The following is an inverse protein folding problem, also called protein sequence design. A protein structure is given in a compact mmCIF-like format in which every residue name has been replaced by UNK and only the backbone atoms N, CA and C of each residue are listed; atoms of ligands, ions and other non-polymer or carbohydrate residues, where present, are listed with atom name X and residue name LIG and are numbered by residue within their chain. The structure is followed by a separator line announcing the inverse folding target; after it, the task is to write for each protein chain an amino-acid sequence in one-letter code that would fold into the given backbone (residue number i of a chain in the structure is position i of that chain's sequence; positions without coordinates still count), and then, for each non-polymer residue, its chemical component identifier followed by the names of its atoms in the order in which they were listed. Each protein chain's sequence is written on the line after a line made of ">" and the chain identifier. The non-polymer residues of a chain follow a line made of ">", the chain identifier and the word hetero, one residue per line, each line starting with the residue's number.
data_IF_633589862596
#
_entry.id   IF_633589862596
#
_cell.length_a   1.000
_cell.length_b   1.000
_cell.length_c   1.000
_cell.angle_alpha   90.00
_cell.angle_beta   90.00
_cell.angle_gamma   90.00
#
_symmetry.space_group_name_H-M   'P 1'
#
loop_
_entity.id
_entity.type
_entity.pdbx_description
1 polymer ?
#
# COMPACT_ATOMS: atom_id res chain seq x y z
N UNK A 1 -6.03 -10.96 8.31
CA UNK A 1 -5.24 -9.39 8.73
C UNK A 1 -4.73 -9.59 10.34
N UNK A 2 -5.96 -9.72 11.18
CA UNK A 2 -5.94 -10.47 13.06
C UNK A 2 -4.58 -10.22 13.51
N UNK A 3 -3.38 -11.30 13.52
CA UNK A 3 -1.73 -10.82 13.63
C UNK A 3 -1.25 -9.82 13.08
N UNK A 4 -1.69 -9.27 12.22
CA UNK A 4 -0.69 -8.14 11.65
C UNK A 4 -1.33 -6.67 12.48
N UNK A 5 -2.09 -6.57 12.57
CA UNK A 5 -3.38 -5.78 13.31
C UNK A 5 -2.90 -5.80 14.66
N UNK A 6 -2.65 -6.56 15.50
CA UNK A 6 -2.14 -6.89 16.43
C UNK A 6 -0.75 -6.70 16.77
N UNK A 7 0.20 -6.89 15.64
CA UNK A 7 1.83 -6.36 16.24
C UNK A 7 2.35 -5.35 15.50
N UNK A 8 1.40 -4.45 14.71
CA UNK A 8 2.05 -3.20 13.85
C UNK A 8 1.89 -2.14 14.84
N UNK A 9 1.27 -2.22 15.96
CA UNK A 9 1.65 -0.92 17.20
C UNK A 9 2.82 -1.41 18.04
N UNK A 10 2.98 -2.55 17.84
CA UNK A 10 4.20 -2.88 18.78
C UNK A 10 5.38 -2.82 17.55
N UNK A 11 5.43 -3.38 16.51
CA UNK A 11 6.45 -2.67 15.28
C UNK A 11 6.81 -0.83 15.32
N UNK A 12 5.47 -0.27 15.53
CA UNK A 12 6.01 0.90 15.39
C UNK A 12 6.45 1.52 16.81
N UNK A 13 6.57 1.17 17.67
CA UNK A 13 6.79 1.48 19.29
C UNK A 13 8.23 0.78 19.01
N UNK A 14 8.88 0.04 18.38
CA UNK A 14 10.34 -0.49 18.50
C UNK A 14 10.99 0.66 17.20
N UNK A 15 10.46 0.51 16.31
CA UNK A 15 10.95 1.55 15.38
C UNK A 15 10.83 3.20 15.73
N UNK A 16 10.09 3.75 16.65
CA UNK A 16 10.01 4.97 17.05
C UNK A 16 11.31 5.36 17.99
N UNK A 17 11.98 6.68 17.40
CA UNK A 17 13.11 7.40 17.76
C UNK A 17 12.90 7.58 19.20
N UNK A 18 14.01 7.34 20.30
CA UNK A 18 13.90 8.05 21.90
C UNK A 18 13.31 9.23 21.96
N UNK A 19 11.64 9.52 22.81
CA UNK A 19 11.00 10.34 22.78
C UNK A 19 9.65 10.37 21.97
N UNK A 20 9.36 9.38 21.52
CA UNK A 20 8.23 9.67 20.48
C UNK A 20 7.30 7.96 21.08
N UNK A 21 7.67 7.48 21.99
CA UNK A 21 6.67 6.38 22.86
C UNK A 21 5.85 7.10 23.19
N UNK A 22 5.88 7.93 23.62
CA UNK A 22 4.50 8.42 24.00
C UNK A 22 3.30 8.56 22.88
N UNK A 23 3.35 8.93 21.72
CA UNK A 23 2.78 8.93 20.59
C UNK A 23 1.99 7.85 19.77
N UNK A 24 2.49 6.84 20.01
CA UNK A 24 2.08 5.26 19.74
C UNK A 24 1.40 4.51 20.63
N UNK A 25 0.03 3.95 20.69
CA UNK A 25 -0.37 3.28 21.64
C UNK A 25 -0.25 2.10 21.10
N UNK A 26 -0.64 1.11 22.02
CA UNK A 26 -0.41 -0.71 21.80
C UNK A 26 -1.78 -1.30 21.37
N UNK A 27 -3.08 -0.21 21.24
CA UNK A 27 -4.20 -0.66 21.00
C UNK A 27 -4.21 -1.28 19.20
N UNK A 28 -4.94 -2.56 19.16
CA UNK A 28 -4.80 -3.27 18.05
C UNK A 28 -5.42 -1.85 16.41
N UNK A 29 -4.67 -1.99 15.40
CA UNK A 29 -5.46 -1.30 14.71
C UNK A 29 -6.47 -1.91 13.70
N UNK A 30 -6.99 -0.87 13.38
CA UNK A 30 -7.81 -1.19 12.20
C UNK A 30 -7.51 -1.74 10.84
N UNK A 31 -8.30 -2.24 10.31
CA UNK A 31 -8.22 -2.74 8.65
C UNK A 31 -9.02 -2.28 7.96
N UNK A 32 -9.19 -1.56 6.53
CA UNK A 32 -10.04 -1.59 5.36
C UNK A 32 -9.71 -2.10 4.39
N UNK A 33 -10.65 -3.05 3.70
CA UNK A 33 -10.12 -3.19 2.29
C UNK A 33 -10.57 -2.54 1.37
N UNK A 34 -10.21 -1.76 0.37
CA UNK A 34 -10.71 -1.41 -0.45
C UNK A 34 -11.54 -1.71 -1.91
N UNK A 35 -12.40 -2.24 -2.05
CA UNK A 35 -12.66 -2.66 -3.35
C UNK A 35 -12.98 -1.74 -4.49
N UNK A 36 -13.27 -0.57 -4.06
CA UNK A 36 -13.44 0.30 -4.83
C UNK A 36 -12.58 1.29 -5.50
N UNK A 37 -12.40 1.37 -6.72
CA UNK A 37 -11.37 2.19 -6.93
C UNK A 37 -9.90 1.73 -6.76
N UNK A 38 -9.79 0.38 -6.67
CA UNK A 38 -8.77 -0.56 -6.62
C UNK A 38 -8.74 -1.36 -8.20
N UNK A 39 -7.76 -1.28 -8.94
CA UNK A 39 -7.44 -1.57 -10.21
C UNK A 39 -7.56 -3.15 -10.20
N UNK A 40 -7.88 -3.98 -11.09
CA UNK A 40 -7.52 -5.16 -11.42
C UNK A 40 -6.39 -5.11 -12.22
N UNK A 41 -5.08 -5.93 -11.90
CA UNK A 41 -4.27 -5.90 -12.61
C UNK A 41 -3.88 -7.18 -13.45
N UNK A 42 -2.97 -6.85 -14.84
CA UNK A 42 -2.73 -8.38 -15.51
C UNK A 42 -2.22 -9.38 -14.54
N UNK A 43 -1.78 -10.45 -14.70
CA UNK A 43 -0.89 -11.35 -14.48
C UNK A 43 0.89 -10.98 -14.63
N UNK A 44 1.29 -10.70 -13.47
CA UNK A 44 2.86 -10.27 -13.58
C UNK A 44 2.77 -8.91 -13.11
N UNK A 45 1.73 -7.78 -12.78
CA UNK A 45 1.95 -7.02 -12.94
C UNK A 45 1.68 -6.43 -11.10
N UNK A 46 1.51 -7.04 -10.48
CA UNK A 46 1.11 -7.15 -9.32
C UNK A 46 1.48 -6.40 -8.30
N UNK A 47 2.86 -6.44 -8.58
CA UNK A 47 4.06 -5.74 -7.49
C UNK A 47 4.09 -3.85 -7.92
N UNK A 48 4.16 -4.12 -9.48
CA UNK A 48 4.09 -2.76 -9.92
C UNK A 48 3.28 -2.09 -9.09
N UNK A 49 1.68 -2.24 -9.94
CA UNK A 49 0.59 -1.59 -9.17
C UNK A 49 0.72 -1.62 -7.85
N UNK A 50 0.75 -2.32 -7.01
CA UNK A 50 1.13 -2.23 -5.39
C UNK A 50 2.08 -1.28 -4.90
N UNK A 51 3.24 -0.70 -5.90
CA UNK A 51 3.94 0.20 -5.45
C UNK A 51 3.74 1.67 -5.81
N UNK A 52 2.79 1.53 -7.20
CA UNK A 52 2.38 2.57 -7.28
C UNK A 52 1.00 3.11 -6.74
N UNK A 53 -0.12 2.13 -6.36
CA UNK A 53 -1.07 2.37 -5.28
C UNK A 53 -0.34 3.03 -3.69
N UNK A 54 0.77 2.71 -3.40
CA UNK A 54 1.48 2.83 -2.69
C UNK A 54 1.94 4.87 -2.16
N UNK A 55 2.34 4.62 -3.64
CA UNK A 55 2.55 6.44 -4.16
C UNK A 55 2.02 7.22 -4.42
N UNK A 56 0.42 6.67 -5.28
CA UNK A 56 -0.60 7.59 -4.75
C UNK A 56 -1.23 8.37 -4.24
N UNK A 57 -1.39 7.25 -2.81
CA UNK A 57 -2.26 7.13 -1.87
C UNK A 57 -1.29 7.90 -0.98
N UNK A 58 0.20 8.03 -0.52
CA UNK A 58 0.93 8.85 -0.23
C UNK A 58 0.96 10.18 -0.37
N UNK A 59 0.95 10.63 -1.55
CA UNK A 59 0.66 11.93 -2.52
C UNK A 59 -0.64 12.54 -2.40
N UNK A 60 -1.95 11.49 -1.79
CA UNK A 60 -3.12 11.77 -1.83
C UNK A 60 -3.53 12.16 -2.99
N UNK A 61 -3.09 11.26 -3.99
CA UNK A 61 -3.51 11.76 -5.44
C UNK A 61 -4.31 10.35 -6.14
N UNK A 62 -5.28 10.94 -7.16
CA UNK A 62 -6.22 9.79 -7.33
C UNK A 62 -5.21 8.32 -8.27
N UNK A 63 -5.21 6.77 -7.71
CA UNK A 63 -4.66 6.26 -8.91
C UNK A 63 -5.67 5.82 -9.92
N UNK A 64 -4.66 5.72 -10.79
CA UNK A 64 -5.40 5.19 -12.68
C UNK A 64 -4.69 4.50 -13.01
N UNK A 65 -4.83 3.37 -13.51
CA UNK A 65 -4.30 1.87 -14.17
C UNK A 65 -3.58 2.39 -15.05
N UNK A 66 -4.44 2.98 -15.99
CA UNK A 66 -4.29 4.00 -17.26
C UNK A 66 -2.81 4.41 -17.68
N UNK A 67 -2.43 5.13 -16.24
CA UNK A 67 -1.38 5.85 -16.10
C UNK A 67 0.05 4.86 -16.15
N UNK A 68 -0.48 3.91 -15.71
CA UNK A 68 1.19 2.61 -15.51
C UNK A 68 0.93 1.66 -16.83
N UNK A 69 -0.19 1.53 -17.29
CA UNK A 69 -0.30 0.71 -18.61
C UNK A 69 0.18 1.22 -20.09
N UNK A 70 1.64 0.96 -20.18
CA UNK A 70 2.03 0.42 -21.64
C UNK A 70 3.78 0.17 -21.48
N UNK A 71 3.71 -1.67 -21.00
CA UNK A 71 5.19 -2.37 -22.35
C UNK A 71 4.26 -3.65 -22.65
N UNK A 72 3.98 -3.20 -23.70
CA UNK A 72 4.22 -4.45 -24.57
C UNK A 72 3.02 -3.75 -26.36
N UNK A 73 3.39 -2.89 -27.00
CA UNK A 73 3.76 -3.16 -28.64
C UNK A 73 4.92 -2.78 -29.10
N UNK A 74 5.46 -3.56 -28.89
CA UNK A 74 6.79 -4.06 -29.84
C UNK A 74 6.12 -4.84 -31.09
N UNK A 75 5.60 -4.26 -32.09
CA UNK A 75 5.49 -4.56 -33.29
C UNK A 75 5.49 -6.63 -33.76
N UNK A 76 4.82 -6.86 -33.89
CA UNK A 76 4.02 -8.20 -34.68
C UNK A 76 4.48 -7.25 -35.97
N UNK A 77 5.64 -7.32 -36.48
CA UNK A 77 5.58 -7.31 -37.99
C UNK A 77 6.54 -8.62 -39.09
#
# INVERSE_FOLDING_TARGET
>A
MEPFLQMVPYLLVECAATGNLVKYGLEPYTYERPLKGVPTTNNGDCGVNAVKYIECHALGVSFDPKDFARCSEENEG
#
